data_IF_300674653671
#
_entry.id   IF_300674653671
#
_cell.length_a   1.000
_cell.length_b   1.000
_cell.length_c   1.000
_cell.angle_alpha   90.00
_cell.angle_beta   90.00
_cell.angle_gamma   90.00
#
_symmetry.space_group_name_H-M   'P 1'
#
loop_
_entity.id
_entity.type
_entity.pdbx_description
1 polymer ?
#
# COMPACT_ATOMS: atom_id res chain seq x y z
N UNK A 1 22.62 -19.38 -14.07
CA UNK A 1 22.47 -17.31 -13.62
C UNK A 1 22.14 -17.88 -12.40
N UNK A 2 22.50 -16.96 -11.12
CA UNK A 2 22.26 -17.04 -9.94
C UNK A 2 20.82 -16.69 -9.86
N UNK A 3 19.67 -17.53 -8.94
CA UNK A 3 18.49 -17.27 -8.40
C UNK A 3 18.60 -15.66 -7.59
N UNK A 4 17.97 -14.78 -8.91
CA UNK A 4 18.08 -13.50 -7.91
C UNK A 4 16.20 -13.58 -7.26
N UNK A 5 15.82 -13.22 -6.26
CA UNK A 5 14.76 -12.86 -5.65
C UNK A 5 13.59 -11.90 -6.18
N UNK A 6 14.32 -10.77 -6.56
CA UNK A 6 13.89 -9.39 -7.32
C UNK A 6 12.94 -10.22 -8.79
N UNK A 7 13.38 -10.87 -8.99
CA UNK A 7 12.62 -11.69 -10.48
C UNK A 7 11.30 -12.27 -9.91
N UNK A 8 11.24 -12.83 -8.96
CA UNK A 8 9.85 -13.81 -8.40
C UNK A 8 9.18 -12.71 -7.96
N UNK A 9 10.04 -11.50 -7.23
CA UNK A 9 8.77 -10.49 -6.93
C UNK A 9 8.63 -9.76 -8.04
N UNK A 10 8.76 -9.69 -8.84
CA UNK A 10 8.05 -8.82 -10.67
C UNK A 10 7.33 -9.66 -11.23
N UNK A 11 7.41 -11.29 -11.21
CA UNK A 11 6.38 -11.94 -11.52
C UNK A 11 5.04 -11.94 -10.65
N UNK A 12 5.29 -12.13 -9.68
CA UNK A 12 4.27 -11.80 -9.06
C UNK A 12 3.68 -10.67 -8.71
N UNK A 13 4.06 -9.46 -8.69
CA UNK A 13 3.64 -8.25 -9.38
C UNK A 13 3.14 -8.01 -10.84
N UNK A 14 3.60 -8.64 -11.76
CA UNK A 14 2.97 -8.63 -13.18
C UNK A 14 1.60 -9.49 -13.00
N UNK A 15 1.72 -10.55 -12.63
CA UNK A 15 0.50 -11.56 -12.25
C UNK A 15 -0.22 -10.88 -11.28
N UNK A 16 0.12 -10.25 -10.84
CA UNK A 16 -1.06 -9.24 -9.64
C UNK A 16 -1.82 -8.12 -10.71
N UNK A 17 -0.99 -7.69 -11.47
CA UNK A 17 -1.28 -6.79 -12.18
C UNK A 17 -2.38 -6.74 -13.37
N UNK A 18 -2.16 -7.88 -13.97
CA UNK A 18 -2.81 -8.32 -15.10
C UNK A 18 -3.69 -9.55 -15.47
N UNK A 19 -4.34 -9.98 -14.08
CA UNK A 19 -5.29 -10.93 -13.80
C UNK A 19 -6.42 -10.83 -12.84
N UNK A 20 -7.89 -10.50 -13.73
CA UNK A 20 -8.61 -10.09 -12.93
C UNK A 20 -8.82 -11.20 -11.92
N UNK A 21 -9.60 -10.45 -10.82
CA UNK A 21 -10.36 -10.98 -9.42
C UNK A 21 -9.56 -11.29 -8.59
N UNK A 22 -8.64 -10.31 -8.14
CA UNK A 22 -8.57 -9.93 -6.73
C UNK A 22 -9.41 -9.39 -6.12
N UNK A 23 -9.77 -9.91 -4.85
CA UNK A 23 -10.72 -9.55 -3.51
C UNK A 23 -10.20 -8.51 -3.27
N UNK A 24 -10.38 -7.27 -3.37
CA UNK A 24 -9.79 -6.20 -2.79
C UNK A 24 -10.19 -5.96 -1.23
N UNK A 25 -8.96 -5.51 -0.55
CA UNK A 25 -8.81 -5.02 1.14
C UNK A 25 -9.30 -3.79 1.70
N UNK A 26 -10.37 -3.32 1.19
CA UNK A 26 -10.83 -2.01 1.62
C UNK A 26 -10.69 -1.53 3.31
N UNK A 27 -10.80 -2.38 3.92
CA UNK A 27 -10.12 -1.96 5.29
C UNK A 27 -8.78 -1.63 5.45
N UNK A 28 -8.05 -2.55 4.64
CA UNK A 28 -6.69 -1.95 4.64
C UNK A 28 -6.24 -0.92 3.79
N UNK A 29 -6.69 -0.91 2.40
CA UNK A 29 -6.40 0.50 1.94
C UNK A 29 -6.76 1.46 2.90
N UNK A 30 -8.04 1.58 3.27
CA UNK A 30 -7.96 2.46 4.36
C UNK A 30 -7.30 2.95 5.27
N UNK A 31 -6.61 1.95 6.20
CA UNK A 31 -5.53 2.13 6.94
C UNK A 31 -4.35 2.68 6.46
N UNK A 32 -3.68 2.22 5.34
CA UNK A 32 -2.64 2.64 4.52
C UNK A 32 -2.72 4.05 4.45
N UNK A 33 -4.30 4.37 3.93
CA UNK A 33 -4.54 5.98 3.57
C UNK A 33 -4.21 6.68 5.12
N UNK A 34 -4.70 6.18 5.38
CA UNK A 34 -4.93 7.25 7.27
C UNK A 34 -3.37 6.93 7.93
N UNK A 35 -2.40 6.28 7.92
CA UNK A 35 -1.36 6.02 7.68
C UNK A 35 -0.45 7.38 7.30
N UNK A 36 -0.56 7.27 5.74
CA UNK A 36 0.13 8.33 5.15
C UNK A 36 -0.71 9.63 5.68
N UNK A 37 -1.49 10.00 5.96
CA UNK A 37 -2.10 11.26 6.31
C UNK A 37 -1.65 11.26 7.34
N UNK A 38 -1.53 10.27 8.47
CA UNK A 38 -0.59 10.29 10.26
C UNK A 38 0.59 10.79 9.74
N UNK A 39 1.55 10.51 9.21
CA UNK A 39 2.86 10.17 8.72
C UNK A 39 3.42 11.62 8.20
N UNK A 40 2.31 12.24 7.08
CA UNK A 40 2.73 13.78 6.53
C UNK A 40 2.11 14.89 7.53
N UNK A 41 0.87 14.43 8.65
CA UNK A 41 0.58 15.44 9.13
C UNK A 41 1.23 15.71 11.04
N UNK A 42 1.94 14.50 11.27
CA UNK A 42 2.73 14.02 12.76
C UNK A 42 3.40 15.65 12.81
N UNK A 43 3.67 15.87 13.76
CA UNK A 43 4.29 17.32 14.34
C UNK A 43 6.14 16.78 14.66
N UNK A 44 7.09 16.68 13.58
CA UNK A 44 8.02 15.74 14.28
C UNK A 44 9.06 16.81 14.62
N UNK A 45 8.99 18.34 14.46
CA UNK A 45 9.99 19.45 14.25
C UNK A 45 10.17 19.46 15.56
N UNK A 46 11.49 18.89 16.98
CA UNK A 46 11.30 19.63 17.81
C UNK A 46 10.68 19.24 19.36
N UNK A 47 9.39 18.21 18.96
CA UNK A 47 9.18 17.36 20.21
C UNK A 47 9.75 15.63 20.59
N UNK A 48 10.27 15.68 21.36
CA UNK A 48 10.12 13.99 21.81
C UNK A 48 8.75 13.47 20.85
N UNK A 49 9.78 12.37 20.96
CA UNK A 49 8.67 11.25 19.63
C UNK A 49 7.81 10.72 20.49
N UNK A 50 6.85 11.38 19.68
CA UNK A 50 5.44 11.35 20.89
C UNK A 50 5.15 9.50 20.44
N UNK A 51 4.30 8.98 21.13
CA UNK A 51 3.88 7.42 21.24
C UNK A 51 3.23 7.46 20.08
N UNK A 52 3.19 6.77 18.92
CA UNK A 52 2.45 6.70 17.91
C UNK A 52 2.80 7.33 16.71
N UNK A 53 3.52 8.42 16.50
CA UNK A 53 4.23 8.34 15.22
C UNK A 53 4.62 7.30 14.18
N UNK A 54 4.73 6.96 12.60
CA UNK A 54 5.02 6.38 11.94
C UNK A 54 5.98 6.66 11.75
N UNK A 55 7.38 5.73 11.47
CA UNK A 55 8.73 6.55 10.86
C UNK A 55 8.18 6.51 9.37
N UNK A 56 9.54 7.62 8.97
CA UNK A 56 9.18 8.40 7.91
C UNK A 56 10.63 6.91 6.83
N UNK A 57 10.74 5.87 7.62
CA UNK A 57 11.21 4.47 6.98
C UNK A 57 10.23 3.76 6.08
N UNK A 58 8.75 4.08 7.03
CA UNK A 58 7.71 3.06 6.41
C UNK A 58 7.49 3.72 5.03
N UNK A 59 7.57 4.76 4.74
CA UNK A 59 6.88 5.32 3.64
C UNK A 59 6.67 4.70 2.41
N UNK A 60 7.63 4.41 2.07
CA UNK A 60 7.74 3.49 0.68
C UNK A 60 7.04 1.86 0.58
N UNK A 61 6.79 1.78 2.13
CA UNK A 61 6.26 0.30 1.88
C UNK A 61 4.39 0.81 2.22
N UNK A 62 4.40 2.02 2.84
CA UNK A 62 3.03 2.46 3.04
C UNK A 62 2.30 2.93 1.34
N UNK A 63 3.19 3.55 1.03
CA UNK A 63 3.07 3.89 -0.61
C UNK A 63 2.90 2.96 -1.59
N UNK A 64 3.91 1.71 -1.49
CA UNK A 64 3.39 0.52 -2.26
C UNK A 64 2.23 -0.01 -1.93
N UNK A 65 1.95 -0.42 -0.27
CA UNK A 65 0.62 -0.85 -0.31
C UNK A 65 -1.07 -0.33 -0.69
N UNK A 66 -0.50 1.06 -0.50
CA UNK A 66 -1.64 2.17 -1.15
C UNK A 66 -1.80 1.56 -2.83
N UNK A 67 -0.67 1.58 -3.06
CA UNK A 67 -1.07 1.15 -5.21
C UNK A 67 -1.07 0.02 -5.29
N UNK A 68 -0.92 -1.64 -4.46
CA UNK A 68 -1.64 -2.92 -4.62
C UNK A 68 -2.98 -2.97 -4.52
N UNK A 69 -3.49 -1.99 -2.74
CA UNK A 69 -4.86 -2.47 -2.96
C UNK A 69 -5.80 -1.25 -3.90
N UNK A 70 -5.46 -0.51 -3.85
CA UNK A 70 -5.98 0.71 -4.79
C UNK A 70 -6.28 -0.16 -6.50
N UNK A 71 -4.69 -0.95 -6.84
CA UNK A 71 -5.04 -1.80 -7.92
C UNK A 71 -5.91 -3.07 -8.12
N UNK A 72 -6.07 -3.60 -6.61
CA UNK A 72 -6.76 -4.55 -6.54
C UNK A 72 -8.22 -4.57 -6.38
N UNK A 73 -8.92 -2.71 -5.87
CA UNK A 73 -9.95 -2.22 -5.65
C UNK A 73 -10.71 -2.30 -7.07
N UNK A 74 -9.68 -1.55 -8.00
CA UNK A 74 -9.95 -1.37 -9.75
C UNK A 74 -9.88 -2.83 -10.06
N UNK A 75 -9.11 -3.46 -10.38
CA UNK A 75 -9.18 -5.23 -11.21
C UNK A 75 -10.42 -5.69 -10.46
N UNK A 76 -10.68 -5.91 -9.12
CA UNK A 76 -12.06 -6.56 -8.99
C UNK A 76 -13.35 -6.24 -9.87
N UNK A 77 -13.34 -4.86 -9.77
CA UNK A 77 -14.82 -4.27 -10.36
C UNK A 77 -15.68 -4.09 -9.36
N UNK A 78 -15.25 -3.80 -8.06
CA UNK A 78 -16.19 -3.36 -6.65
C UNK A 78 -16.18 -2.45 -7.14
N UNK A 79 -14.96 -1.54 -7.01
CA UNK A 79 -14.72 -0.11 -7.30
C UNK A 79 -16.27 0.67 -8.37
N UNK A 80 -16.87 -0.16 -9.64
CA UNK A 80 -17.70 0.22 -10.21
C UNK A 80 -18.75 -0.16 -9.68
N UNK A 81 -19.24 -0.71 -8.71
CA UNK A 81 -20.44 -0.57 -7.96
C UNK A 81 -20.85 0.02 -6.84
N UNK A 82 -20.16 0.92 -6.79
CA UNK A 82 -20.49 2.40 -5.95
C UNK A 82 -21.12 3.49 -6.82
N UNK A 83 -21.66 3.35 -7.63
CA UNK A 83 -22.19 4.00 -8.82
C UNK A 83 -23.72 4.13 -7.90
#
# INVERSE_FOLDING_TARGET
MEHNPANEIKEVMWKFLMDYGQQPNIPALKSYVYDLIQMTTQKTAGQRQIKGHISWEELDMTMMSIVIEATALVLSGELDKLK
#
